data_IF_559350852999
#
_entry.id   IF_559350852999
#
_cell.length_a   1.000
_cell.length_b   1.000
_cell.length_c   1.000
_cell.angle_alpha   90.00
_cell.angle_beta   90.00
_cell.angle_gamma   90.00
#
_symmetry.space_group_name_H-M   'P 1'
#
loop_
_entity.id
_entity.type
_entity.pdbx_description
1 polymer ?
#
# COMPACT_ATOMS: atom_id res chain seq x y z
N UNK A 1 10.89 -0.61 3.30
CA UNK A 1 9.68 -0.17 3.57
C UNK A 1 9.97 1.06 4.36
N UNK A 2 9.09 2.06 5.21
CA UNK A 2 9.14 3.15 6.19
C UNK A 2 8.19 3.38 6.37
N UNK A 3 7.90 3.83 8.39
CA UNK A 3 7.06 4.36 8.82
C UNK A 3 6.82 5.61 8.65
N UNK A 4 5.54 5.86 8.29
CA UNK A 4 4.88 7.45 8.22
C UNK A 4 4.16 7.86 9.44
N UNK A 5 3.67 6.99 9.64
CA UNK A 5 2.61 7.43 11.13
C UNK A 5 2.25 6.16 11.64
N UNK A 6 1.95 6.02 12.75
CA UNK A 6 1.29 5.12 13.97
C UNK A 6 0.22 6.12 14.56
N UNK A 7 -0.75 5.41 15.28
CA UNK A 7 -2.05 5.64 15.53
C UNK A 7 -2.01 4.39 16.35
N UNK A 8 -2.51 4.56 17.60
CA UNK A 8 -2.97 3.24 18.82
C UNK A 8 -4.55 4.00 18.83
N UNK A 9 -5.23 3.08 18.72
CA UNK A 9 -6.60 2.99 18.76
C UNK A 9 -7.08 3.08 19.89
N UNK A 10 -8.06 3.94 20.57
CA UNK A 10 -8.38 4.05 21.98
C UNK A 10 -9.43 3.08 22.63
N UNK A 11 -9.18 2.56 23.25
CA UNK A 11 -9.78 1.23 24.13
C UNK A 11 -9.23 -0.06 23.47
N UNK A 12 -8.51 -0.15 22.64
CA UNK A 12 -8.16 -1.27 21.81
C UNK A 12 -6.84 -1.74 21.96
N UNK A 13 -6.58 -2.88 22.14
CA UNK A 13 -4.91 -3.46 21.79
C UNK A 13 -4.50 -3.57 19.98
N UNK A 14 -4.78 -2.24 19.97
CA UNK A 14 -4.55 -2.34 18.53
C UNK A 14 -3.86 -1.08 17.73
N UNK A 15 -2.81 -0.86 16.75
CA UNK A 15 -2.29 0.25 15.95
C UNK A 15 -2.48 0.02 14.47
N UNK A 16 -2.29 1.40 14.41
CA UNK A 16 -2.64 1.26 12.76
C UNK A 16 -1.86 2.07 12.39
N UNK A 17 -0.49 1.99 11.53
CA UNK A 17 0.30 2.16 10.91
C UNK A 17 -0.19 2.78 9.44
N UNK A 18 0.77 3.72 9.11
CA UNK A 18 1.04 4.27 7.79
C UNK A 18 2.67 3.61 7.26
N UNK A 19 2.82 2.97 6.31
CA UNK A 19 3.70 2.85 5.62
C UNK A 19 4.01 2.96 4.07
N UNK A 20 5.34 3.24 3.86
CA UNK A 20 5.71 3.23 2.15
C UNK A 20 6.23 2.39 1.66
N UNK A 21 6.25 1.44 1.00
CA UNK A 21 6.81 0.45 0.08
C UNK A 21 8.45 0.94 -0.68
N UNK A 22 9.45 1.03 -0.23
CA UNK A 22 10.48 1.38 -0.86
C UNK A 22 11.38 0.35 -1.93
N UNK A 23 10.80 -0.91 -2.13
CA UNK A 23 12.08 -1.74 -2.77
C UNK A 23 10.99 -2.39 -3.50
N UNK A 24 11.43 -3.41 -4.82
CA UNK A 24 10.69 -4.16 -5.46
C UNK A 24 9.53 -3.52 -6.42
N UNK A 25 8.49 -4.14 -6.57
CA UNK A 25 7.71 -4.22 -7.88
C UNK A 25 6.63 -3.50 -7.11
N UNK A 26 6.33 -4.10 -5.83
CA UNK A 26 5.15 -3.01 -4.76
C UNK A 26 6.03 -1.48 -3.97
N UNK A 27 7.17 -1.62 -4.90
CA UNK A 27 7.79 0.21 -4.47
C UNK A 27 6.52 1.63 -4.71
N UNK A 28 6.51 2.30 -3.98
CA UNK A 28 5.09 3.79 -3.66
C UNK A 28 5.96 4.49 -5.06
N UNK A 29 7.14 4.42 -5.12
CA UNK A 29 7.65 5.47 -6.26
C UNK A 29 7.76 4.50 -7.64
N UNK A 30 7.71 3.39 -7.85
CA UNK A 30 7.67 2.63 -9.31
C UNK A 30 6.15 2.71 -9.41
N UNK A 31 5.58 2.57 -8.84
CA UNK A 31 3.40 2.69 -8.81
C UNK A 31 3.28 3.85 -9.51
N UNK A 32 3.63 4.82 -8.43
CA UNK A 32 3.16 6.38 -8.51
C UNK A 32 4.22 6.89 -9.84
N UNK A 33 5.12 6.95 -10.48
CA UNK A 33 5.59 6.85 -11.17
C UNK A 33 4.73 6.46 -12.87
N UNK A 34 4.64 5.32 -13.08
CA UNK A 34 4.08 4.63 -13.92
C UNK A 34 2.54 5.24 -13.67
N UNK A 35 1.55 5.13 -12.99
CA UNK A 35 0.07 5.30 -12.81
C UNK A 35 -0.70 6.90 -12.51
N UNK A 36 0.51 7.66 -11.45
CA UNK A 36 0.22 8.56 -11.49
C UNK A 36 0.68 9.80 -12.22
N UNK A 37 0.46 9.71 -13.93
CA UNK A 37 1.22 11.05 -14.81
C UNK A 37 0.95 12.32 -14.87
N UNK A 38 0.22 12.84 -14.13
CA UNK A 38 -0.79 14.10 -13.22
C UNK A 38 -0.11 14.60 -12.41
N UNK A 39 0.24 16.31 -12.29
CA UNK A 39 0.40 16.66 -11.18
C UNK A 39 -0.66 16.63 -9.97
N UNK A 40 0.02 15.91 -9.03
CA UNK A 40 -0.87 15.63 -7.58
C UNK A 40 -2.00 14.86 -7.54
N UNK A 41 -2.56 14.11 -8.43
CA UNK A 41 -3.73 13.47 -8.89
C UNK A 41 -4.27 12.25 -7.58
N UNK A 42 -3.53 11.75 -7.43
CA UNK A 42 -3.76 10.80 -6.93
C UNK A 42 -2.93 10.31 -5.06
N UNK A 43 -1.77 11.17 -4.88
CA UNK A 43 -0.57 11.74 -3.86
C UNK A 43 -1.56 10.61 -2.71
N UNK A 44 -2.79 11.03 -2.20
CA UNK A 44 -3.22 10.75 -1.32
C UNK A 44 -3.81 8.93 -1.07
N UNK A 45 -3.25 8.50 -2.57
CA UNK A 45 -3.21 6.82 -2.38
C UNK A 45 -2.60 6.07 -0.85
N UNK A 46 -0.88 6.83 -1.20
CA UNK A 46 -0.20 7.16 0.09
C UNK A 46 -0.47 7.31 1.06
N UNK A 47 0.20 6.92 2.30
CA UNK A 47 0.78 5.63 2.70
C UNK A 47 -0.13 4.33 2.55
N UNK A 48 0.52 3.21 2.84
CA UNK A 48 -0.12 1.92 2.56
C UNK A 48 -0.57 1.88 4.06
N UNK A 49 -2.14 1.54 4.63
CA UNK A 49 -2.44 1.24 6.10
C UNK A 49 -2.36 0.03 6.34
N UNK A 50 -2.03 -0.23 7.46
CA UNK A 50 -1.71 -1.30 8.39
C UNK A 50 -1.81 -1.61 9.40
N UNK A 51 -3.34 -2.07 10.21
CA UNK A 51 -3.53 -2.45 11.31
C UNK A 51 -3.27 -3.96 11.74
N UNK A 52 -2.31 -3.31 13.50
CA UNK A 52 -1.79 -4.99 14.03
C UNK A 52 -2.75 -5.03 15.33
N UNK A 53 -3.56 -5.79 15.41
CA UNK A 53 -4.24 -6.72 16.06
C UNK A 53 -4.03 -7.84 16.72
N UNK A 54 -3.84 -8.48 18.08
CA UNK A 54 -3.45 -9.76 18.56
C UNK A 54 -2.50 -10.64 17.29
N UNK A 55 -1.83 -9.86 17.02
CA UNK A 55 -0.56 -10.82 16.36
C UNK A 55 -0.79 -10.92 14.74
N UNK A 56 -2.19 -10.61 14.77
CA UNK A 56 -2.64 -10.29 12.52
C UNK A 56 -2.04 -9.01 12.40
N UNK A 57 -1.65 -8.70 11.35
CA UNK A 57 -1.76 -7.90 10.15
C UNK A 57 -3.29 -7.89 9.18
N UNK A 58 -3.29 -6.67 9.11
CA UNK A 58 -4.51 -6.31 8.37
C UNK A 58 -4.43 -5.11 7.27
N UNK A 59 -4.46 -5.39 6.01
CA UNK A 59 -4.40 -4.47 5.25
C UNK A 59 -5.35 -4.75 4.14
N UNK A 60 -5.82 -3.36 3.53
CA UNK A 60 -6.56 -3.63 2.51
C UNK A 60 -5.34 -4.17 1.43
N UNK A 61 -6.41 -5.18 0.20
CA UNK A 61 -5.65 -6.02 -1.02
C UNK A 61 -5.27 -4.73 -1.64
N UNK A 62 -3.95 -5.09 -2.35
CA UNK A 62 -3.68 -4.05 -3.37
C UNK A 62 -4.07 -3.70 -4.48
N UNK A 63 -4.66 -4.40 -4.80
CA UNK A 63 -5.39 -4.45 -6.59
C UNK A 63 -7.12 -3.81 -6.29
N UNK A 64 -7.44 -4.03 -5.26
CA UNK A 64 -8.93 -3.28 -5.22
C UNK A 64 -8.49 -2.10 -4.34
N UNK A 65 -7.31 -1.58 -3.85
CA UNK A 65 -6.70 -0.30 -3.45
C UNK A 65 -6.36 1.18 -4.34
N UNK A 66 -5.70 0.28 -5.25
CA UNK A 66 -5.16 0.38 -6.41
C UNK A 66 -6.43 1.23 -7.64
N UNK A 67 -7.00 0.35 -8.13
CA UNK A 67 -7.93 0.16 -8.85
C UNK A 67 -9.14 1.58 -8.24
N UNK A 68 -9.29 1.65 -6.77
CA UNK A 68 -10.52 2.74 -6.47
C UNK A 68 -9.72 3.80 -6.49
N UNK A 69 -8.79 3.61 -5.77
CA UNK A 69 -7.25 5.23 -5.99
C UNK A 69 -7.08 5.67 -7.34
N UNK A 70 -7.24 4.78 -8.57
CA UNK A 70 -7.08 5.86 -9.67
C UNK A 70 -8.23 4.72 -10.77
N UNK A 71 -9.90 5.53 -10.68
CA UNK A 71 -10.61 4.74 -11.31
C UNK A 71 -10.28 5.00 -12.95
N UNK A 72 -9.72 5.79 -13.29
CA UNK A 72 -9.67 6.15 -14.45
C UNK A 72 -7.95 5.11 -15.41
N UNK A 73 -7.85 4.65 -14.80
CA UNK A 73 -6.42 3.89 -14.60
C UNK A 73 -7.43 2.68 -16.05
N UNK A 74 -6.62 2.48 -16.98
CA UNK A 74 -7.00 1.56 -18.49
C UNK A 74 -6.02 0.30 -18.00
N UNK A 75 -6.52 -0.98 -18.56
CA UNK A 75 -6.15 -1.98 -18.45
C UNK A 75 -4.70 -2.24 -18.84
N UNK A 76 -4.24 -1.56 -20.03
CA UNK A 76 -3.04 -1.26 -20.11
C UNK A 76 -1.80 -0.49 -19.28
N UNK A 77 -2.46 0.21 -18.49
CA UNK A 77 -1.27 0.50 -17.91
C UNK A 77 -1.23 0.04 -16.62
N UNK A 78 -2.52 -0.79 -15.85
CA UNK A 78 -2.56 -1.45 -14.68
C UNK A 78 -1.60 -2.69 -15.40
N UNK A 79 -1.21 -3.60 -16.43
CA UNK A 79 -0.64 -4.65 -16.65
C UNK A 79 1.13 -3.90 -16.36
N UNK A 80 1.64 -2.18 -16.99
CA UNK A 80 2.55 -1.91 -16.00
C UNK A 80 3.22 -2.24 -14.81
N UNK A 81 1.81 -2.57 -13.48
CA UNK A 81 2.36 -2.45 -12.61
C UNK A 81 1.33 -3.94 -11.91
N UNK A 82 1.34 -5.17 -13.32
CA UNK A 82 0.54 -6.39 -12.62
C UNK A 82 1.43 -6.97 -11.46
N UNK A 83 2.61 -6.54 -11.58
CA UNK A 83 3.07 -7.59 -10.56
C UNK A 83 2.99 -6.73 -8.57
N UNK A 84 2.54 -5.47 -8.87
CA UNK A 84 2.60 -4.87 -7.66
C UNK A 84 1.32 -5.28 -6.79
N UNK A 85 0.32 -5.40 -6.87
CA UNK A 85 -0.85 -6.17 -6.03
C UNK A 85 -0.02 -7.51 -5.04
N UNK A 86 0.90 -8.49 -5.80
CA UNK A 86 1.36 -9.41 -4.88
C UNK A 86 2.84 -8.75 -3.76
N UNK A 87 3.64 -8.24 -4.63
CA UNK A 87 4.85 -7.65 -3.84
C UNK A 87 4.18 -6.82 -2.82
N UNK A 88 2.82 -6.04 -2.64
CA UNK A 88 2.88 -5.54 -1.67
C UNK A 88 2.35 -6.05 -0.48
N UNK A 89 1.60 -7.32 -1.28
CA UNK A 89 0.95 -8.53 -0.08
C UNK A 89 2.75 -9.11 0.59
N UNK A 90 3.26 -9.72 -0.15
CA UNK A 90 4.85 -9.80 0.19
C UNK A 90 5.59 -9.36 1.13
N UNK A 91 5.92 -7.78 1.01
CA UNK A 91 6.04 -6.71 1.73
C UNK A 91 5.40 -6.66 3.37
N UNK A 92 3.72 -6.81 3.09
CA UNK A 92 3.51 -6.70 4.46
C UNK A 92 3.11 -8.30 5.19
N UNK A 93 3.74 -9.06 3.88
CA UNK A 93 4.29 -10.93 4.90
C UNK A 93 5.31 -10.85 5.79
N UNK A 94 6.14 -10.10 5.21
CA UNK A 94 7.77 -9.67 5.95
C UNK A 94 7.89 -9.30 6.95
N UNK A 95 6.69 -8.19 7.17
CA UNK A 95 7.10 -7.74 8.90
C UNK A 95 6.28 -8.37 9.49
N UNK A 96 5.34 -9.52 9.42
CA UNK A 96 5.00 -10.64 10.34
C UNK A 96 5.73 -12.29 10.63
N UNK A 97 6.81 -12.27 9.65
CA UNK A 97 7.78 -13.62 9.92
C UNK A 97 8.82 -12.53 10.95
N UNK A 98 8.68 -13.38 11.93
CA UNK A 98 9.82 -13.20 13.62
C UNK A 98 11.19 -14.69 13.03
#
# INVERSE_FOLDING_TARGET
>A
MSKVFEVAIPGKQQVLFGVGITQGDGADKLIMDTIDKKTLKHSAHLPYGLLVSDHKVYALAGKFRIATSFPDLGMFQFNDISDAPDAIVDSFKALTKK
#
